data_IF_625227386346
#
_entry.id   IF_625227386346
#
_cell.length_a   1.000
_cell.length_b   1.000
_cell.length_c   1.000
_cell.angle_alpha   90.00
_cell.angle_beta   90.00
_cell.angle_gamma   90.00
#
_symmetry.space_group_name_H-M   'P 1'
#
loop_
_entity.id
_entity.type
_entity.pdbx_description
1 polymer ?
#
# COMPACT_ATOMS: atom_id res chain seq x y z
N UNK A 1 -9.51 -6.10 -26.45
CA UNK A 1 -9.85 -4.64 -25.63
C UNK A 1 -10.08 -4.73 -24.58
N UNK A 2 -9.13 -4.76 -23.67
CA UNK A 2 -9.42 -4.67 -21.93
C UNK A 2 -9.16 -3.38 -21.64
N UNK A 3 -10.10 -2.70 -21.02
CA UNK A 3 -9.92 -1.39 -20.01
C UNK A 3 -8.39 -0.69 -19.81
N UNK A 4 -8.78 0.57 -20.21
CA UNK A 4 -7.89 1.39 -19.84
C UNK A 4 -9.05 2.77 -18.43
N UNK A 5 -8.47 2.03 -17.34
CA UNK A 5 -8.83 2.88 -16.20
C UNK A 5 -7.41 3.02 -15.40
N UNK A 6 -6.44 4.07 -15.81
CA UNK A 6 -5.26 4.89 -14.90
C UNK A 6 -5.50 6.27 -15.29
N UNK A 7 -6.77 6.79 -15.06
CA UNK A 7 -6.60 8.24 -14.96
C UNK A 7 -7.38 8.99 -13.71
N UNK A 8 -7.02 8.03 -12.69
CA UNK A 8 -7.71 8.15 -11.54
C UNK A 8 -6.59 8.20 -10.56
N UNK A 9 -4.97 8.82 -10.99
CA UNK A 9 -4.09 8.51 -9.67
C UNK A 9 -4.09 9.69 -8.73
N UNK A 10 -5.12 9.94 -8.44
CA UNK A 10 -5.33 11.01 -7.79
C UNK A 10 -5.61 10.50 -6.35
N UNK A 11 -4.94 9.80 -5.71
CA UNK A 11 -4.01 10.14 -4.29
C UNK A 11 -5.00 9.18 -3.40
N UNK A 12 -5.57 8.12 -3.91
CA UNK A 12 -6.54 7.29 -2.52
C UNK A 12 -6.07 7.09 -1.58
N UNK A 13 -5.82 8.17 -0.50
CA UNK A 13 -5.40 7.62 0.47
C UNK A 13 -6.31 6.73 1.76
N UNK A 14 -7.62 6.88 1.24
CA UNK A 14 -8.48 5.53 1.74
C UNK A 14 -8.02 4.01 1.45
N UNK A 15 -6.85 4.01 0.27
CA UNK A 15 -6.66 2.88 0.22
C UNK A 15 -4.49 2.58 0.29
N UNK A 16 -4.65 1.47 0.95
CA UNK A 16 -3.04 0.64 1.20
C UNK A 16 -3.10 -0.66 0.53
N UNK A 17 -1.91 -0.77 0.94
CA UNK A 17 -1.35 -2.38 0.36
C UNK A 17 -0.92 -2.69 1.81
N UNK A 18 -1.03 -4.31 1.97
CA UNK A 18 -0.76 -4.94 3.17
C UNK A 18 -0.04 -6.29 2.67
N UNK A 19 0.72 -6.64 2.91
CA UNK A 19 1.58 -8.10 2.88
C UNK A 19 0.38 -9.09 3.13
N UNK A 20 0.34 -10.24 2.69
CA UNK A 20 -1.04 -11.30 2.98
C UNK A 20 -0.51 -12.06 3.96
N UNK A 21 0.64 -12.21 4.41
CA UNK A 21 1.50 -12.57 5.45
C UNK A 21 0.89 -12.85 6.92
N UNK A 22 0.49 -13.61 7.55
CA UNK A 22 -0.24 -13.87 8.68
C UNK A 22 0.50 -12.71 9.93
N UNK A 23 1.90 -13.00 9.81
CA UNK A 23 2.17 -11.90 10.64
C UNK A 23 2.76 -10.10 10.06
N UNK A 24 1.90 -9.77 9.07
CA UNK A 24 2.03 -8.54 8.41
C UNK A 24 0.82 -7.82 9.48
N UNK A 25 1.74 -6.69 10.20
CA UNK A 25 1.21 -5.54 11.05
C UNK A 25 0.81 -4.19 10.41
N UNK A 26 1.18 -3.71 9.16
CA UNK A 26 1.54 -3.04 8.83
C UNK A 26 0.97 -2.76 7.67
N UNK A 27 0.38 -1.59 7.17
CA UNK A 27 0.40 -0.84 5.76
C UNK A 27 1.06 -0.32 5.19
N UNK A 28 1.20 -0.10 4.08
CA UNK A 28 1.86 0.64 2.91
C UNK A 28 1.26 1.74 2.41
N UNK A 29 1.55 2.11 1.56
CA UNK A 29 0.94 3.27 0.42
C UNK A 29 1.18 2.47 -0.63
N UNK A 30 0.30 2.41 -1.34
CA UNK A 30 0.48 1.80 -2.47
C UNK A 30 1.28 2.60 -3.36
N UNK A 31 2.13 2.36 -4.68
CA UNK A 31 3.01 2.12 -5.15
C UNK A 31 2.60 3.18 -6.56
N UNK A 32 2.72 4.26 -6.37
CA UNK A 32 1.83 5.31 -7.74
C UNK A 32 1.89 4.60 -9.12
N UNK A 33 3.33 4.11 -9.16
CA UNK A 33 3.80 3.65 -10.38
C UNK A 33 3.36 2.60 -10.61
N UNK A 34 2.70 2.20 -9.92
CA UNK A 34 2.83 0.52 -9.93
C UNK A 34 1.25 -0.03 -10.57
N UNK A 35 0.94 -0.66 -10.87
CA UNK A 35 -0.79 -1.15 -11.38
C UNK A 35 -1.04 -2.40 -10.26
N UNK A 36 0.15 -2.99 -9.58
CA UNK A 36 -0.01 -3.79 -9.20
C UNK A 36 0.36 -3.68 -7.48
N UNK A 37 -0.42 -4.31 -6.34
CA UNK A 37 -0.79 -3.67 -5.05
C UNK A 37 0.50 -4.07 -4.83
N UNK A 38 1.57 -3.13 -4.99
CA UNK A 38 3.03 -3.24 -4.27
C UNK A 38 3.20 -1.77 -2.86
N UNK A 39 3.93 -2.14 -2.52
CA UNK A 39 4.10 -0.72 -1.47
C UNK A 39 5.40 0.27 -1.79
N UNK A 40 4.86 1.36 -1.73
CA UNK A 40 5.81 2.77 -2.42
C UNK A 40 6.96 2.46 -1.47
N UNK A 41 7.96 1.58 -0.70
CA UNK A 41 8.57 1.89 -0.17
C UNK A 41 9.62 0.25 -0.19
N UNK A 42 11.39 0.28 -0.22
CA UNK A 42 11.83 -0.36 -0.47
C UNK A 42 11.66 -2.24 -0.23
N UNK A 43 10.27 -1.90 1.06
CA UNK A 43 9.59 -3.67 1.27
C UNK A 43 9.50 -4.26 0.47
N UNK A 44 8.97 -3.39 -0.75
CA UNK A 44 8.42 -3.66 -1.74
C UNK A 44 10.05 -5.07 -2.90
N UNK A 45 10.76 -4.19 -2.87
CA UNK A 45 12.17 -4.54 -3.10
C UNK A 45 12.49 -5.89 -2.40
N UNK A 46 12.92 -5.63 -0.88
CA UNK A 46 13.38 -6.80 0.13
C UNK A 46 12.46 -7.90 0.09
N UNK A 47 11.26 -7.76 -0.61
CA UNK A 47 9.68 -9.12 -0.02
C UNK A 47 9.50 -8.81 -1.61
N UNK A 48 9.99 -8.50 -2.78
CA UNK A 48 9.81 -9.11 -3.81
C UNK A 48 9.00 -10.52 -3.99
N UNK A 49 9.06 -12.02 -2.91
CA UNK A 49 7.98 -12.72 -3.35
C UNK A 49 7.35 -12.57 -2.39
N UNK A 50 6.95 -11.68 -2.01
CA UNK A 50 5.72 -11.78 -0.71
C UNK A 50 4.10 -11.01 -1.46
N UNK A 51 3.35 -12.19 -1.29
CA UNK A 51 2.36 -11.39 -2.30
C UNK A 51 1.69 -9.96 -0.84
N UNK A 52 1.40 -9.41 -1.83
CA UNK A 52 0.52 -8.21 -1.44
C UNK A 52 -0.82 -8.11 -2.10
N UNK A 53 -1.62 -6.96 -1.25
CA UNK A 53 -3.25 -6.71 -1.87
C UNK A 53 -3.57 -5.56 -1.14
N UNK A 54 -4.20 -4.80 -1.76
CA UNK A 54 -4.91 -3.65 -1.78
C UNK A 54 -6.71 -4.15 -0.48
N UNK A 55 -6.46 -2.87 0.01
CA UNK A 55 -6.88 -3.22 1.78
C UNK A 55 -7.49 -1.29 1.47
N UNK A 56 -8.62 -0.93 2.01
CA UNK A 56 -9.23 0.12 2.81
C UNK A 56 -8.08 0.61 4.31
N UNK A 57 -7.63 1.32 4.18
CA UNK A 57 -7.35 2.09 5.33
C UNK A 57 -7.94 2.12 6.38
N UNK A 58 -8.94 2.41 6.59
CA UNK A 58 -9.80 3.02 7.56
C UNK A 58 -10.36 1.55 8.05
N UNK A 59 -10.40 0.49 6.99
CA UNK A 59 -11.07 -0.42 7.62
C UNK A 59 -9.68 -1.44 8.79
N UNK A 60 -8.76 -1.38 8.32
CA UNK A 60 -7.58 -2.03 8.64
C UNK A 60 -6.76 -1.08 9.65
N UNK A 61 -6.40 0.28 10.23
CA UNK A 61 -6.45 0.87 11.03
C UNK A 61 -6.28 0.27 12.01
N UNK A 62 -7.55 0.13 12.39
CA UNK A 62 -7.51 -0.29 14.20
C UNK A 62 -6.64 -1.59 14.47
N UNK A 63 -6.26 -2.31 13.54
CA UNK A 63 -5.68 -3.60 13.35
C UNK A 63 -3.97 -3.52 12.94
N UNK A 64 -3.98 -2.96 12.17
CA UNK A 64 -2.22 -2.44 11.08
C UNK A 64 -1.65 -1.13 11.85
N UNK A 65 -0.47 -0.97 11.76
CA UNK A 65 0.18 0.12 12.08
C UNK A 65 -0.05 0.62 10.57
N UNK A 66 0.36 2.01 10.58
CA UNK A 66 1.02 2.64 9.32
C UNK A 66 2.25 2.63 8.91
N UNK A 67 3.23 2.22 8.04
CA UNK A 67 4.12 1.86 7.18
C UNK A 67 5.25 3.62 7.79
N UNK A 68 6.02 3.54 8.55
CA UNK A 68 6.78 4.52 8.91
C UNK A 68 7.64 5.26 7.85
N UNK A 69 7.94 4.60 6.99
CA UNK A 69 8.76 5.25 5.56
C UNK A 69 8.37 6.01 4.93
N UNK A 70 9.01 7.44 5.17
CA UNK A 70 8.64 8.30 4.53
C UNK A 70 7.68 8.62 2.67
N UNK A 71 8.06 7.66 2.25
CA UNK A 71 7.52 6.92 0.80
C UNK A 71 6.51 6.52 0.82
N UNK A 72 6.05 6.15 2.04
CA UNK A 72 5.11 5.84 2.21
C UNK A 72 3.76 6.54 3.02
N UNK A 73 3.84 6.64 4.57
CA UNK A 73 3.22 7.71 5.84
C UNK A 73 4.16 8.29 6.16
N UNK A 74 5.17 8.30 5.95
CA UNK A 74 6.61 8.31 7.25
C UNK A 74 6.53 10.14 7.41
N UNK A 75 6.06 10.74 6.95
CA UNK A 75 5.99 12.18 7.48
C UNK A 75 4.53 12.72 7.65
N UNK A 76 3.42 12.54 7.69
CA UNK A 76 1.98 13.71 7.47
C UNK A 76 0.92 12.60 7.50
N UNK A 77 0.59 11.52 8.33
CA UNK A 77 -0.43 11.26 9.02
C UNK A 77 -1.13 11.81 10.28
N UNK A 78 -1.61 12.64 10.40
CA UNK A 78 -2.45 13.12 11.86
C UNK A 78 -3.69 14.18 11.51
#
# INVERSE_FOLDING_TARGET
>A
MSQRATADAQLDTDQGVRNRSQYADTLHRQDPDSDEPRPACPEADTRDEADFTDVPIAAYRPHYQLCGNPECFGRDWR
#
